data_IF_417967162411
#
_entry.id   IF_417967162411
#
_cell.length_a   1.000
_cell.length_b   1.000
_cell.length_c   1.000
_cell.angle_alpha   90.00
_cell.angle_beta   90.00
_cell.angle_gamma   90.00
#
_symmetry.space_group_name_H-M   'P 1'
#
loop_
_entity.id
_entity.type
_entity.pdbx_description
1 polymer ?
#
# COMPACT_ATOMS: atom_id res chain seq x y z
N UNK A 1 -8.25 20.25 -4.03
CA UNK A 1 -7.00 19.66 -4.41
C UNK A 1 -5.75 19.87 -3.64
N UNK A 2 -4.56 19.49 -3.60
CA UNK A 2 -3.79 20.22 -2.69
C UNK A 2 -2.33 19.68 -3.69
N UNK A 3 -1.24 20.32 -3.84
CA UNK A 3 0.02 20.22 -4.78
C UNK A 3 1.21 20.20 -3.71
N UNK A 4 1.93 19.30 -4.17
CA UNK A 4 3.22 18.80 -3.72
C UNK A 4 4.42 19.28 -4.92
N UNK A 5 5.48 19.53 -4.10
CA UNK A 5 6.99 19.79 -5.14
C UNK A 5 7.73 18.79 -4.28
N UNK A 6 8.51 18.00 -5.16
CA UNK A 6 9.28 17.19 -4.61
C UNK A 6 10.70 17.36 -5.53
N UNK A 7 12.30 17.68 -4.94
CA UNK A 7 13.33 18.12 -5.73
C UNK A 7 14.22 16.83 -5.89
N UNK A 8 14.49 16.54 -6.63
CA UNK A 8 15.16 14.91 -7.23
C UNK A 8 16.40 15.38 -8.03
N UNK A 9 17.88 14.74 -7.68
CA UNK A 9 18.63 14.84 -8.64
C UNK A 9 18.05 14.54 -9.86
N UNK A 10 18.99 15.08 -10.98
CA UNK A 10 18.58 14.56 -12.67
C UNK A 10 18.95 13.12 -12.70
N UNK A 11 19.73 12.44 -12.29
CA UNK A 11 19.91 11.35 -12.65
C UNK A 11 19.17 10.03 -11.31
N UNK A 12 18.87 10.68 -10.92
CA UNK A 12 17.55 9.85 -10.15
C UNK A 12 15.99 10.00 -10.42
N UNK A 13 15.53 10.87 -11.17
CA UNK A 13 14.67 11.52 -11.51
C UNK A 13 14.75 10.83 -13.37
N UNK A 14 15.42 10.91 -13.43
CA UNK A 14 15.84 9.80 -14.78
C UNK A 14 15.67 8.51 -14.87
N UNK A 15 16.11 7.49 -13.80
CA UNK A 15 15.87 6.26 -13.15
C UNK A 15 14.39 6.06 -13.08
N UNK A 16 13.56 7.05 -12.13
CA UNK A 16 12.21 6.95 -12.22
C UNK A 16 11.33 7.14 -13.35
N UNK A 17 11.93 7.84 -14.50
CA UNK A 17 11.09 8.07 -15.27
C UNK A 17 11.04 6.78 -15.86
N UNK A 18 12.20 6.00 -16.13
CA UNK A 18 12.45 4.64 -17.29
C UNK A 18 11.95 3.75 -16.66
N UNK A 19 11.43 3.60 -14.86
CA UNK A 19 11.05 3.09 -14.12
C UNK A 19 8.93 3.09 -14.41
N UNK A 20 8.70 4.07 -14.53
CA UNK A 20 7.40 4.82 -14.86
C UNK A 20 7.31 4.33 -16.65
N UNK A 21 7.91 4.20 -17.30
CA UNK A 21 7.56 4.01 -18.41
C UNK A 21 7.29 2.36 -18.74
N UNK A 22 8.54 1.37 -18.15
CA UNK A 22 8.29 0.11 -18.16
C UNK A 22 7.42 -0.12 -17.37
N UNK A 23 6.33 0.58 -16.26
CA UNK A 23 4.92 0.51 -16.25
C UNK A 23 4.05 0.46 -16.86
N UNK A 24 4.23 1.50 -18.07
CA UNK A 24 3.14 2.08 -18.59
C UNK A 24 2.80 3.13 -18.07
N UNK A 25 3.21 3.87 -17.17
CA UNK A 25 2.85 5.02 -16.13
C UNK A 25 3.69 6.13 -16.61
N UNK A 26 3.19 7.70 -16.07
CA UNK A 26 3.41 8.57 -16.07
C UNK A 26 4.87 8.74 -14.91
N UNK A 27 5.86 9.58 -14.77
CA UNK A 27 6.89 9.34 -13.74
C UNK A 27 5.31 10.24 -12.52
N UNK A 28 4.82 11.60 -12.62
CA UNK A 28 3.63 11.58 -11.51
C UNK A 28 2.91 10.26 -10.87
N UNK A 29 2.12 10.03 -11.72
CA UNK A 29 1.52 8.77 -11.24
C UNK A 29 2.04 7.69 -10.90
N UNK A 30 3.18 7.31 -11.19
CA UNK A 30 4.66 6.54 -10.43
C UNK A 30 4.33 6.62 -8.92
N UNK A 31 4.95 7.87 -9.12
CA UNK A 31 5.19 8.27 -7.50
C UNK A 31 4.15 8.67 -6.53
N UNK A 32 3.02 8.94 -7.00
CA UNK A 32 1.71 9.36 -6.92
C UNK A 32 1.83 8.00 -5.97
N UNK A 33 1.69 6.94 -6.64
CA UNK A 33 1.38 5.19 -6.28
C UNK A 33 2.43 5.00 -5.37
N UNK A 34 3.42 5.22 -5.46
CA UNK A 34 4.67 4.85 -4.62
C UNK A 34 4.52 5.70 -2.90
N UNK A 35 3.89 6.56 -3.14
CA UNK A 35 3.32 6.88 -1.66
C UNK A 35 2.57 6.58 -1.19
N UNK A 36 1.06 5.90 -1.81
CA UNK A 36 0.07 5.50 -1.36
C UNK A 36 -0.01 4.36 -0.93
N UNK A 37 0.95 3.25 -1.22
CA UNK A 37 1.28 2.29 -1.25
C UNK A 37 1.92 2.41 0.25
N UNK A 38 2.96 3.10 0.56
CA UNK A 38 3.44 2.88 1.53
C UNK A 38 2.58 3.33 2.65
N UNK A 39 1.66 4.63 2.10
CA UNK A 39 0.47 5.12 3.36
C UNK A 39 -0.60 3.95 3.74
N UNK A 40 -0.79 2.85 2.68
CA UNK A 40 -1.83 1.97 2.68
C UNK A 40 -0.98 1.07 3.59
N UNK A 41 -0.03 0.54 3.03
CA UNK A 41 0.74 -0.81 4.47
C UNK A 41 0.69 -0.24 5.70
N UNK A 42 1.24 1.19 5.92
CA UNK A 42 0.99 1.20 7.69
C UNK A 42 -0.23 1.26 8.31
N UNK A 43 -1.31 1.98 7.20
CA UNK A 43 -2.60 1.75 7.72
C UNK A 43 -2.93 0.58 7.99
N UNK A 44 -3.02 -0.66 7.34
CA UNK A 44 -3.28 -1.86 6.84
C UNK A 44 -2.39 -2.39 8.44
N UNK A 45 -1.14 -2.45 8.65
CA UNK A 45 -0.69 -2.63 9.54
C UNK A 45 -1.28 -2.16 11.20
N UNK A 46 -1.64 -0.97 11.32
CA UNK A 46 -2.20 -0.49 12.36
C UNK A 46 -3.64 -1.26 13.14
N UNK A 47 -4.38 -1.13 11.76
CA UNK A 47 -5.93 -1.82 11.37
C UNK A 47 -5.61 -3.44 11.96
N UNK A 48 -4.68 -4.45 11.52
CA UNK A 48 -4.53 -5.47 12.00
C UNK A 48 -3.88 -5.85 13.14
N UNK A 49 -2.78 -4.65 13.87
CA UNK A 49 -2.59 -4.90 15.23
C UNK A 49 -4.09 -4.60 16.05
N UNK A 50 -4.76 -3.31 15.73
CA UNK A 50 -6.23 -3.58 16.20
C UNK A 50 -7.03 -4.69 16.36
N UNK A 51 -7.32 -5.43 15.01
CA UNK A 51 -8.21 -6.42 15.43
C UNK A 51 -7.81 -7.37 15.98
N UNK A 52 -6.11 -7.49 16.36
CA UNK A 52 -5.58 -8.49 17.03
C UNK A 52 -5.82 -8.53 18.38
N UNK A 53 -5.87 -7.02 19.11
CA UNK A 53 -6.07 -6.89 20.28
C UNK A 53 -7.82 -6.68 20.59
N UNK A 54 -8.73 -6.37 19.64
CA UNK A 54 -9.97 -6.65 19.98
C UNK A 54 -10.45 -7.98 19.71
N UNK A 55 -9.90 -8.96 19.10
CA UNK A 55 -9.97 -10.39 19.41
C UNK A 55 -9.55 -11.01 20.74
N UNK A 56 -9.03 -10.52 21.16
CA UNK A 56 -8.39 -10.61 23.04
C UNK A 56 -8.10 -11.92 23.16
N UNK A 57 -7.22 -12.56 21.86
CA UNK A 57 -6.50 -14.03 21.58
C UNK A 57 -7.87 -15.06 21.32
N UNK A 58 -9.01 -14.51 20.69
CA UNK A 58 -10.11 -15.26 20.55
C UNK A 58 -9.39 -15.82 18.84
N UNK A 59 -9.58 -16.95 18.81
CA UNK A 59 -9.33 -17.27 17.65
C UNK A 59 -10.55 -18.63 17.05
N UNK A 60 -10.71 -18.30 15.58
CA UNK A 60 -11.80 -19.08 14.63
C UNK A 60 -11.09 -20.20 14.14
N UNK A 61 -11.78 -21.79 13.86
CA UNK A 61 -10.75 -22.52 13.01
C UNK A 61 -11.14 -22.48 11.78
N UNK A 62 -10.45 -22.63 11.24
CA UNK A 62 -10.21 -23.09 9.76
C UNK A 62 -11.24 -23.01 8.78
N UNK A 63 -12.51 -24.28 9.55
CA UNK A 63 -13.79 -24.68 8.84
C UNK A 63 -14.38 -23.57 9.21
N UNK A 64 -14.29 -23.18 10.43
CA UNK A 64 -15.26 -21.73 10.76
C UNK A 64 -15.42 -20.87 10.01
N UNK A 65 -13.68 -20.44 8.96
CA UNK A 65 -13.71 -19.02 8.39
C UNK A 65 -14.19 -19.35 7.36
N UNK A 66 -14.02 -20.92 6.55
CA UNK A 66 -14.21 -21.20 5.13
C UNK A 66 -15.88 -20.85 4.51
N UNK A 67 -16.78 -21.34 6.06
CA UNK A 67 -18.15 -21.63 6.21
C UNK A 67 -18.53 -19.88 6.20
N UNK A 68 -17.99 -18.92 6.60
CA UNK A 68 -17.97 -17.64 6.68
C UNK A 68 -17.92 -17.23 5.00
N UNK A 69 -16.88 -17.66 4.49
CA UNK A 69 -16.37 -16.96 3.44
C UNK A 69 -17.37 -17.90 2.15
N UNK A 70 -17.90 -18.54 2.62
CA UNK A 70 -18.90 -19.18 1.36
C UNK A 70 -18.08 -20.39 0.29
N UNK A 71 -17.43 -20.44 1.19
CA UNK A 71 -16.09 -21.83 0.68
C UNK A 71 -16.16 -23.08 0.95
#
# INVERSE_FOLDING_TARGET
MTTATMRFDDDIYSQIKELAEFHGLTPTTFMKNAILEQLEDELDYQEGIKALSESNGKTVSREKMMERLGM
#
